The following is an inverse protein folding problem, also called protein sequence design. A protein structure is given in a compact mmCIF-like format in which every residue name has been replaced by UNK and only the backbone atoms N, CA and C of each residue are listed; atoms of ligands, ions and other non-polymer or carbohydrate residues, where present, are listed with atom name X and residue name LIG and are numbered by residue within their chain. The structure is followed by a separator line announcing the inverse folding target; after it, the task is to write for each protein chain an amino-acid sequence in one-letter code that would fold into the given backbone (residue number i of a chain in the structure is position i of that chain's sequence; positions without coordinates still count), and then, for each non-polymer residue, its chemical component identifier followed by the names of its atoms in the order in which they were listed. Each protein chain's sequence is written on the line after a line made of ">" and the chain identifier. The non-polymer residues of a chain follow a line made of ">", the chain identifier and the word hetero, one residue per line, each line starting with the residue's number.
data_IF_707664640983
#
_entry.id   IF_707664640983
#
_cell.length_a   1.000
_cell.length_b   1.000
_cell.length_c   1.000
_cell.angle_alpha   90.00
_cell.angle_beta   90.00
_cell.angle_gamma   90.00
#
_symmetry.space_group_name_H-M   'P 1'
#
loop_
_entity.id
_entity.type
_entity.pdbx_description
1 polymer ?
#
# COMPACT_ATOMS: atom_id res chain seq x y z
N UNK A 1 6.11 55.11 46.96
CA UNK A 1 6.09 54.85 45.02
C UNK A 1 7.28 54.21 44.50
N UNK A 2 7.13 52.90 44.11
CA UNK A 2 6.51 52.50 43.31
C UNK A 2 6.66 52.92 41.41
N UNK A 3 7.58 51.81 41.29
CA UNK A 3 7.43 50.88 40.32
C UNK A 3 8.89 49.96 39.61
N UNK A 4 8.66 48.56 40.12
CA UNK A 4 8.00 47.58 39.12
C UNK A 4 9.65 47.30 38.09
N UNK A 5 10.46 46.38 38.31
CA UNK A 5 10.24 44.88 37.74
C UNK A 5 9.82 44.72 36.32
N UNK A 6 10.41 44.75 35.56
CA UNK A 6 10.28 43.42 34.19
C UNK A 6 11.73 42.99 33.77
N UNK A 7 12.75 41.85 34.44
CA UNK A 7 13.69 41.17 33.62
C UNK A 7 13.52 39.52 33.81
N UNK A 8 12.21 38.96 33.17
CA UNK A 8 12.27 37.85 33.33
C UNK A 8 13.11 37.35 31.83
N UNK A 9 14.45 36.64 31.92
CA UNK A 9 15.50 36.47 31.45
C UNK A 9 15.57 35.22 31.19
N UNK A 10 13.78 34.56 30.73
CA UNK A 10 13.11 33.50 30.33
C UNK A 10 14.22 32.18 29.35
N UNK A 11 15.60 32.65 29.47
CA UNK A 11 16.41 32.00 28.51
C UNK A 11 17.08 30.34 29.21
N UNK A 12 15.95 29.70 28.72
CA UNK A 12 16.74 28.16 28.83
C UNK A 12 18.13 27.62 28.61
N UNK A 13 18.58 27.52 29.52
CA UNK A 13 20.20 26.82 29.28
C UNK A 13 19.95 26.04 27.82
N UNK A 14 21.10 26.35 27.23
CA UNK A 14 21.05 25.52 25.50
C UNK A 14 21.12 24.32 25.33
N UNK A 15 21.38 23.02 26.52
CA UNK A 15 21.04 21.99 26.62
C UNK A 15 19.33 21.64 26.68
N UNK A 16 18.23 22.82 27.11
CA UNK A 16 17.03 22.30 27.43
C UNK A 16 16.23 22.47 26.04
N UNK A 17 16.60 23.80 25.45
CA UNK A 17 16.40 23.07 23.54
C UNK A 17 16.99 21.92 22.78
N UNK A 18 17.97 21.69 23.71
CA UNK A 18 18.05 20.14 22.74
C UNK A 18 17.42 19.24 22.95
N UNK A 19 17.15 19.20 24.41
CA UNK A 19 15.96 17.95 24.48
C UNK A 19 14.76 18.24 23.98
N UNK A 20 14.11 19.69 24.10
CA UNK A 20 12.31 19.37 23.74
C UNK A 20 12.24 19.44 22.20
N UNK A 21 13.58 19.59 21.54
CA UNK A 21 13.99 19.01 20.04
C UNK A 21 14.31 17.73 20.25
N UNK A 22 14.54 17.06 20.76
CA UNK A 22 14.44 15.67 20.38
C UNK A 22 13.46 14.46 20.86
N UNK A 23 13.06 15.25 22.29
CA UNK A 23 11.31 15.12 22.21
C UNK A 23 10.46 15.08 21.31
N UNK A 24 10.30 16.13 20.48
CA UNK A 24 9.34 16.77 19.85
C UNK A 24 9.99 15.62 18.68
N UNK A 25 10.59 15.48 18.40
CA UNK A 25 11.10 14.24 16.69
C UNK A 25 10.94 13.15 17.08
N UNK A 26 11.02 12.68 18.53
CA UNK A 26 10.77 11.51 19.20
C UNK A 26 8.83 11.02 19.44
N UNK A 27 7.97 12.36 19.74
CA UNK A 27 7.04 11.76 19.60
C UNK A 27 6.15 12.10 18.31
N UNK A 28 6.85 13.13 17.53
CA UNK A 28 6.46 13.01 16.25
C UNK A 28 6.39 11.82 15.59
N UNK A 29 7.34 11.26 15.56
CA UNK A 29 8.19 9.44 14.88
C UNK A 29 7.11 8.76 15.68
N UNK A 30 6.73 8.44 16.86
CA UNK A 30 5.94 7.21 17.55
C UNK A 30 4.40 7.92 16.90
N UNK A 31 4.01 9.13 16.73
CA UNK A 31 2.48 9.20 16.49
C UNK A 31 2.95 8.50 14.71
N UNK A 32 3.32 8.62 13.73
CA UNK A 32 3.40 7.82 12.77
C UNK A 32 3.22 6.16 12.85
N UNK A 33 3.39 5.77 14.17
CA UNK A 33 2.87 4.21 14.55
C UNK A 33 1.96 4.16 15.46
N UNK A 34 1.26 5.51 15.65
CA UNK A 34 -0.12 5.63 17.01
C UNK A 34 -1.39 4.31 16.31
N UNK A 35 -2.04 4.76 15.31
CA UNK A 35 -2.58 3.93 14.68
C UNK A 35 -2.55 2.49 14.50
N UNK A 36 -1.27 2.02 14.30
CA UNK A 36 -0.67 0.26 14.39
C UNK A 36 -0.66 0.08 16.33
N UNK A 37 -0.15 0.88 16.64
CA UNK A 37 -0.07 0.65 17.99
C UNK A 37 -1.45 0.45 19.14
N UNK A 38 -2.06 1.40 18.68
CA UNK A 38 -3.72 1.21 18.75
C UNK A 38 -4.40 0.02 18.47
N UNK A 39 -4.45 -0.29 17.26
CA UNK A 39 -4.90 -1.42 16.85
C UNK A 39 -4.28 -2.87 17.85
N UNK A 40 -2.81 -2.85 18.00
CA UNK A 40 -2.42 -4.00 18.57
C UNK A 40 -2.77 -3.85 19.86
N UNK A 41 -2.75 -2.94 20.69
CA UNK A 41 -3.85 -2.62 21.93
C UNK A 41 -4.98 -3.28 21.74
N UNK A 42 -5.80 -2.99 20.59
CA UNK A 42 -7.15 -3.56 20.50
C UNK A 42 -7.23 -5.21 20.38
N UNK A 43 -6.17 -5.84 20.16
CA UNK A 43 -5.74 -7.82 20.06
C UNK A 43 -6.26 -7.89 18.43
N UNK A 44 -5.46 -6.75 17.81
CA UNK A 44 -5.61 -7.37 16.38
C UNK A 44 -4.03 -7.85 16.14
N UNK A 45 -3.93 -8.79 15.36
CA UNK A 45 -2.51 -9.39 14.94
C UNK A 45 -1.44 -8.15 14.15
N UNK A 46 -0.67 -8.33 13.97
CA UNK A 46 0.33 -7.53 13.32
C UNK A 46 -0.05 -7.15 11.86
N UNK A 47 -0.60 -7.56 11.21
CA UNK A 47 -1.32 -7.92 9.53
C UNK A 47 -2.25 -7.22 9.64
N UNK A 48 -3.13 -6.92 10.11
CA UNK A 48 -4.22 -5.97 10.69
C UNK A 48 -3.99 -5.11 10.81
N UNK A 49 -3.28 -4.59 11.95
CA UNK A 49 -2.57 -3.69 12.67
C UNK A 49 -1.80 -3.05 11.44
N UNK A 50 -1.48 -2.87 10.76
CA UNK A 50 -0.40 -2.25 9.50
C UNK A 50 -1.43 -2.14 8.44
N UNK A 51 -2.29 -3.10 7.94
CA UNK A 51 -3.16 -3.10 6.65
C UNK A 51 -3.66 -1.71 6.00
N UNK A 52 -4.64 -0.39 7.22
CA UNK A 52 -5.03 0.76 7.20
C UNK A 52 -3.63 1.79 6.53
N UNK A 53 -1.91 1.67 6.56
CA UNK A 53 -1.33 1.99 6.47
C UNK A 53 -0.69 1.63 5.00
N UNK A 54 -1.00 0.36 4.74
CA UNK A 54 -0.42 -0.21 3.45
C UNK A 54 -2.23 0.05 2.41
N UNK A 55 -2.91 0.07 2.95
CA UNK A 55 -4.31 0.91 2.09
C UNK A 55 -3.97 2.16 1.78
N UNK A 56 -3.75 3.00 2.89
CA UNK A 56 -3.23 4.50 2.62
C UNK A 56 -2.16 4.74 1.68
N UNK A 57 -1.31 3.94 2.04
CA UNK A 57 0.06 4.36 0.88
C UNK A 57 -0.45 3.77 -0.67
N UNK A 58 -0.92 3.00 -1.04
CA UNK A 58 -1.50 2.89 -2.12
C UNK A 58 -2.18 3.39 -3.02
N UNK A 59 -3.21 3.86 -2.22
CA UNK A 59 -4.22 5.14 -2.18
C UNK A 59 -3.58 6.34 -2.85
N UNK A 60 -2.85 7.31 -1.97
CA UNK A 60 -1.67 8.08 -2.38
C UNK A 60 -0.81 7.56 -3.69
N UNK A 61 -0.42 6.26 -3.70
CA UNK A 61 0.67 6.10 -4.79
C UNK A 61 0.18 5.62 -6.39
N UNK A 62 -1.62 5.53 -6.06
CA UNK A 62 -2.34 5.10 -7.17
C UNK A 62 -3.03 6.69 -7.52
N UNK A 63 -2.82 7.67 -6.57
CA UNK A 63 -3.59 8.99 -7.21
C UNK A 63 -2.22 9.71 -7.36
N UNK A 64 -1.45 9.87 -7.21
CA UNK A 64 0.35 10.38 -7.61
C UNK A 64 0.33 9.78 -9.26
N UNK A 65 -0.29 8.52 -9.42
CA UNK A 65 0.20 8.01 -9.94
C UNK A 65 -0.54 8.86 -11.87
N UNK A 66 -1.78 8.78 -11.86
CA UNK A 66 -2.89 8.67 -11.83
C UNK A 66 -2.98 10.66 -12.35
N UNK A 67 -2.66 11.41 -11.75
CA UNK A 67 -2.26 12.74 -11.86
C UNK A 67 -0.93 13.71 -11.75
N UNK A 68 -0.04 13.67 -13.35
CA UNK A 68 1.05 14.25 -12.52
C UNK A 68 0.85 15.57 -12.96
N UNK A 69 0.07 16.28 -12.77
CA UNK A 69 -0.50 17.27 -12.22
C UNK A 69 -0.72 18.14 -10.50
N UNK A 70 -1.42 16.78 -10.12
CA UNK A 70 -1.44 16.87 -8.50
C UNK A 70 0.12 16.64 -8.25
N UNK A 71 1.14 15.76 -8.52
CA UNK A 71 2.18 15.53 -7.93
C UNK A 71 2.62 16.31 -8.46
N UNK A 72 3.42 17.18 -9.57
CA UNK A 72 4.04 19.06 -9.57
C UNK A 72 3.27 19.82 -8.73
N UNK A 73 2.14 19.72 -8.71
CA UNK A 73 1.28 20.80 -7.74
C UNK A 73 2.45 20.46 -6.01
N UNK A 74 1.99 19.54 -5.60
CA UNK A 74 2.41 18.89 -4.46
C UNK A 74 3.86 19.48 -4.18
N UNK A 75 5.10 18.97 -5.28
CA UNK A 75 6.26 19.49 -5.08
C UNK A 75 6.54 20.54 -4.95
N UNK A 76 5.63 21.81 -5.77
CA UNK A 76 5.91 23.30 -5.83
C UNK A 76 4.98 23.41 -4.86
N UNK A 77 4.06 23.36 -3.96
CA UNK A 77 3.93 23.85 -2.71
C UNK A 77 4.55 23.21 -1.28
N UNK A 78 5.17 21.92 -1.58
CA UNK A 78 6.15 21.72 -0.36
C UNK A 78 6.96 21.99 -0.72
N UNK A 79 7.92 23.30 -1.87
CA UNK A 79 8.80 23.74 -1.69
C UNK A 79 8.97 24.99 -1.53
N UNK A 80 8.07 25.71 -2.08
CA UNK A 80 7.34 27.08 -0.99
C UNK A 80 7.16 27.11 -0.05
N UNK A 81 6.51 25.97 0.45
CA UNK A 81 6.04 26.00 2.69
C UNK A 81 7.43 25.51 2.86
N UNK A 82 8.20 25.00 2.19
CA UNK A 82 9.83 25.20 3.10
C UNK A 82 10.62 26.25 2.89
N UNK A 83 10.58 26.95 2.01
CA UNK A 83 11.02 28.22 1.79
C UNK A 83 10.55 29.66 2.87
N UNK A 84 9.08 29.53 3.05
CA UNK A 84 8.51 30.12 4.16
C UNK A 84 8.69 30.21 5.42
N UNK A 85 8.72 28.85 5.32
CA UNK A 85 9.04 28.10 6.85
C UNK A 85 10.75 28.37 7.35
N UNK A 86 11.24 28.16 6.48
CA UNK A 86 12.88 28.45 6.52
C UNK A 86 13.07 30.37 7.08
N UNK A 87 12.31 31.15 6.42
CA UNK A 87 12.21 32.52 6.52
C UNK A 87 12.03 32.71 7.63
N UNK A 88 10.34 31.89 8.04
CA UNK A 88 10.14 32.19 9.41
C UNK A 88 10.91 31.33 10.65
N UNK A 89 11.30 30.69 10.73
CA UNK A 89 12.65 30.06 11.53
C UNK A 89 13.96 30.73 11.81
N UNK A 90 14.37 31.92 10.31
CA UNK A 90 15.13 32.55 10.25
C UNK A 90 15.12 34.07 11.02
N UNK A 91 13.92 34.38 11.18
CA UNK A 91 13.62 36.00 11.55
C UNK A 91 13.24 36.18 12.85
N UNK A 92 13.19 35.13 13.41
CA UNK A 92 12.53 34.75 15.32
C UNK A 92 13.60 34.33 15.97
N UNK A 93 13.67 34.80 17.26
CA UNK A 93 14.35 34.05 18.07
C UNK A 93 14.05 33.21 18.40
N UNK A 94 14.23 31.65 18.58
CA UNK A 94 13.68 30.77 18.48
C UNK A 94 11.85 30.88 18.86
N UNK A 95 11.10 30.59 17.48
CA UNK A 95 9.20 30.65 17.93
C UNK A 95 9.01 29.47 18.91
N UNK A 96 7.72 29.47 19.13
CA UNK A 96 7.32 28.64 19.88
C UNK A 96 6.84 27.66 19.55
N UNK A 97 6.56 28.03 18.21
CA UNK A 97 5.70 26.85 17.25
C UNK A 97 7.10 25.91 16.57
N UNK A 98 8.22 25.87 16.65
CA UNK A 98 9.67 25.39 16.66
C UNK A 98 9.31 23.61 16.71
N UNK A 99 8.99 23.66 18.11
CA UNK A 99 8.79 21.79 18.50
C UNK A 99 7.78 21.41 17.50
N UNK A 100 7.03 21.77 17.20
CA UNK A 100 5.62 21.25 16.46
C UNK A 100 5.85 21.00 14.75
N UNK A 101 6.96 21.87 14.12
CA UNK A 101 7.64 21.64 13.19
C UNK A 101 8.66 20.45 12.93
N UNK A 102 9.63 20.24 14.74
CA UNK A 102 10.33 18.85 14.92
C UNK A 102 9.26 17.84 14.79
N UNK A 103 8.44 17.74 15.58
CA UNK A 103 7.54 16.92 15.68
C UNK A 103 6.94 16.31 14.25
N UNK A 104 7.01 17.57 13.35
CA UNK A 104 6.46 16.82 11.74
C UNK A 104 7.33 16.61 11.10
N UNK A 105 8.74 16.90 11.19
CA UNK A 105 10.31 16.10 10.90
C UNK A 105 9.91 14.93 11.52
N UNK A 106 9.47 14.42 12.59
CA UNK A 106 10.03 12.93 13.57
C UNK A 106 8.59 12.05 13.05
N UNK A 107 7.55 12.72 12.57
CA UNK A 107 6.24 11.97 12.04
C UNK A 107 6.26 11.89 10.55
N UNK A 108 7.00 12.87 9.75
CA UNK A 108 7.41 12.17 8.30
C UNK A 108 8.54 11.52 8.01
N UNK A 109 9.90 10.94 9.39
CA UNK A 109 10.33 10.13 9.18
C UNK A 109 9.97 8.88 9.61
N UNK A 110 8.90 8.33 10.48
CA UNK A 110 8.09 7.42 10.99
C UNK A 110 7.25 6.99 9.71
N UNK A 111 6.54 7.83 8.88
CA UNK A 111 6.04 7.48 8.15
C UNK A 111 7.02 6.85 6.45
N UNK A 112 8.40 7.28 6.77
CA UNK A 112 8.98 7.07 5.80
C UNK A 112 9.44 5.56 6.15
N UNK A 113 10.03 5.20 7.58
CA UNK A 113 9.97 4.22 8.06
C UNK A 113 8.84 2.80 7.62
N UNK A 114 8.05 3.42 8.11
CA UNK A 114 6.37 2.38 7.55
C UNK A 114 6.58 2.02 6.02
N UNK A 115 6.94 2.97 5.12
CA UNK A 115 6.59 2.99 3.79
C UNK A 115 7.85 1.76 3.71
N UNK A 116 8.71 2.04 3.76
CA UNK A 116 10.29 0.78 3.91
C UNK A 116 9.76 -0.25 4.27
N UNK A 117 8.81 -0.63 5.63
CA UNK A 117 8.79 -1.79 6.49
C UNK A 117 7.57 -2.32 5.15
N UNK A 118 5.90 -1.53 4.99
CA UNK A 118 5.61 -2.19 3.69
C UNK A 118 6.38 -2.24 2.48
N UNK A 119 7.59 -1.89 1.36
CA UNK A 119 8.04 -2.24 0.30
C UNK A 119 8.68 -3.43 0.64
N UNK A 120 9.68 -3.92 1.36
CA UNK A 120 10.11 -5.18 1.87
C UNK A 120 9.46 -6.22 1.35
N UNK A 121 8.13 -6.18 2.59
CA UNK A 121 7.43 -7.43 2.75
C UNK A 121 5.64 -7.11 1.93
N UNK A 122 5.32 -6.17 0.99
CA UNK A 122 4.47 -6.42 -0.03
C UNK A 122 4.73 -5.50 -0.91
N UNK A 123 4.80 -3.90 -1.48
CA UNK A 123 5.51 -3.17 -2.29
C UNK A 123 6.35 -3.63 -3.44
N UNK A 124 7.41 -4.29 -3.15
CA UNK A 124 8.62 -4.78 -3.84
C UNK A 124 9.09 -3.79 -4.72
N UNK A 125 9.08 -2.05 -4.62
CA UNK A 125 9.99 -1.72 -5.11
C UNK A 125 8.48 -1.17 -6.25
N UNK A 126 7.39 -1.55 -6.16
CA UNK A 126 6.57 -0.89 -7.21
C UNK A 126 6.07 0.86 -7.55
N UNK A 127 6.63 1.17 -6.34
CA UNK A 127 5.59 2.87 -6.07
C UNK A 127 6.77 3.35 -5.89
N UNK A 128 6.96 4.21 -6.87
CA UNK A 128 8.29 5.71 -6.77
C UNK A 128 7.89 6.95 -6.32
N UNK A 129 6.71 7.52 -6.72
CA UNK A 129 6.18 8.69 -6.78
C UNK A 129 6.05 8.78 -4.93
N UNK A 130 5.52 8.39 -4.29
CA UNK A 130 5.13 8.45 -3.05
C UNK A 130 6.44 8.85 -2.43
N UNK A 131 7.50 7.77 -2.29
CA UNK A 131 8.43 7.48 -1.59
C UNK A 131 9.75 9.28 -1.90
N UNK A 132 9.13 9.88 -3.05
CA UNK A 132 9.54 10.68 -3.91
C UNK A 132 9.31 12.19 -3.22
N UNK A 133 8.02 11.67 -2.87
CA UNK A 133 7.45 12.97 -2.52
C UNK A 133 7.80 13.25 -1.46
N UNK A 134 7.78 12.39 -0.49
CA UNK A 134 8.44 12.32 1.39
C UNK A 134 9.44 12.75 1.21
N UNK A 135 10.75 12.27 0.72
CA UNK A 135 12.12 12.37 0.59
C UNK A 135 11.82 14.11 0.16
N UNK A 136 11.65 14.90 -0.68
CA UNK A 136 10.85 16.28 -0.86
C UNK A 136 10.63 17.00 0.05
N UNK A 137 9.39 16.55 0.58
CA UNK A 137 9.46 17.13 1.97
C UNK A 137 10.29 16.62 3.13
N UNK A 138 10.96 15.73 3.41
CA UNK A 138 12.05 15.69 3.86
C UNK A 138 12.96 16.77 4.25
N UNK A 139 13.97 17.09 3.21
CA UNK A 139 14.73 17.92 2.20
C UNK A 139 14.23 19.16 2.31
N UNK A 140 13.18 19.67 2.51
CA UNK A 140 12.39 20.85 2.56
C UNK A 140 12.29 21.17 3.92
N UNK A 141 12.16 20.51 4.86
CA UNK A 141 12.03 20.36 6.69
C UNK A 141 13.53 20.43 7.10
N UNK A 142 14.32 19.76 6.80
CA UNK A 142 15.97 19.54 7.32
C UNK A 142 16.30 20.93 6.93
N UNK A 143 16.10 21.14 5.30
CA UNK A 143 16.68 23.08 4.96
C UNK A 143 16.13 24.13 5.92
N UNK A 144 14.87 23.71 6.14
CA UNK A 144 14.06 25.07 6.65
C UNK A 144 14.48 25.03 8.37
N UNK A 145 14.72 24.13 9.03
CA UNK A 145 15.41 23.86 10.18
C UNK A 145 17.03 24.05 10.47
N UNK A 146 17.52 23.21 9.74
CA UNK A 146 18.95 23.71 9.76
C UNK A 146 20.01 24.13 8.92
N UNK A 147 19.25 24.74 7.69
CA UNK A 147 19.97 25.39 6.57
C UNK A 147 20.50 24.84 5.67
N UNK A 148 21.42 25.61 4.66
CA UNK A 148 22.39 24.53 3.92
C UNK A 148 23.15 23.58 4.70
N UNK A 149 23.04 22.65 3.97
CA UNK A 149 23.71 21.36 4.06
C UNK A 149 25.55 21.45 4.29
N UNK A 150 26.23 21.56 5.73
CA UNK A 150 27.33 21.75 5.72
C UNK A 150 28.19 21.24 6.89
N UNK A 151 29.27 20.72 7.01
CA UNK A 151 30.15 20.13 7.76
C UNK A 151 30.62 20.84 8.98
N UNK A 152 30.70 21.97 8.76
CA UNK A 152 31.32 23.19 9.95
C UNK A 152 30.55 24.15 9.65
N UNK A 153 30.15 24.37 10.93
CA UNK A 153 29.63 26.13 10.85
C UNK A 153 31.06 27.24 10.96
N UNK A 154 30.58 28.45 9.80
CA UNK A 154 31.35 29.95 9.74
C UNK A 154 32.77 29.41 10.85
N UNK A 155 33.60 29.57 11.25
CA UNK A 155 35.05 29.90 11.86
C UNK A 155 35.01 28.71 13.12
N UNK A 156 34.68 27.11 12.83
CA UNK A 156 34.52 25.84 13.46
C UNK A 156 35.59 25.06 12.72
N UNK A 157 36.42 24.72 13.51
CA UNK A 157 37.68 23.53 12.72
C UNK A 157 36.98 22.70 12.90
N UNK A 158 36.41 22.07 13.93
CA UNK A 158 35.85 20.53 14.12
C UNK A 158 34.83 20.53 13.40
N UNK A 159 34.20 19.57 12.83
CA UNK A 159 32.82 18.57 12.34
C UNK A 159 32.12 18.31 14.01
N UNK A 160 30.70 18.79 14.26
CA UNK A 160 29.96 18.80 14.93
C UNK A 160 28.79 17.22 14.26
N UNK A 161 28.39 16.59 15.65
CA UNK A 161 27.94 15.17 15.26
C UNK A 161 26.22 15.77 14.61
N UNK A 162 25.62 17.07 14.77
CA UNK A 162 24.69 17.20 14.62
C UNK A 162 24.51 18.05 13.08
N UNK A 163 25.41 18.27 13.07
CA UNK A 163 26.17 18.90 11.30
C UNK A 163 26.18 17.62 10.37
N UNK A 164 26.73 16.51 11.10
CA UNK A 164 27.00 15.14 9.86
C UNK A 164 25.79 14.91 9.88
N UNK A 165 24.89 14.58 10.70
CA UNK A 165 23.45 14.09 10.85
C UNK A 165 22.66 14.71 9.70
N UNK A 166 22.42 15.89 10.01
CA UNK A 166 21.98 17.04 9.56
C UNK A 166 22.01 16.84 7.65
N UNK A 167 23.86 16.30 7.44
CA UNK A 167 24.30 16.20 6.13
C UNK A 167 23.60 14.64 5.70
N UNK A 168 23.93 13.86 6.50
CA UNK A 168 23.29 12.40 6.17
C UNK A 168 21.92 12.38 6.04
N UNK A 169 20.62 12.96 6.68
CA UNK A 169 19.72 13.41 6.34
C UNK A 169 19.29 13.81 5.21
N UNK A 170 20.06 14.97 4.92
CA UNK A 170 19.50 15.91 3.61
C UNK A 170 20.16 14.68 2.17
N UNK A 171 21.36 14.34 2.46
CA UNK A 171 21.68 13.23 1.41
C UNK A 171 20.70 11.63 1.16
N UNK A 172 19.94 11.54 2.52
CA UNK A 172 19.07 10.71 2.65
C UNK A 172 17.60 10.38 1.80
N UNK A 173 17.35 12.19 1.84
CA UNK A 173 16.32 12.90 1.77
C UNK A 173 16.94 13.10 -0.22
N UNK A 174 17.43 13.19 -0.60
CA UNK A 174 18.44 13.46 -1.91
C UNK A 174 18.05 12.01 -2.57
N UNK A 175 18.80 10.88 -1.62
CA UNK A 175 18.22 9.24 -2.09
C UNK A 175 17.03 8.98 -2.65
N UNK A 176 15.80 9.49 -1.49
CA UNK A 176 14.82 9.17 -2.01
C UNK A 176 14.19 9.79 -3.13
N UNK A 177 14.61 10.75 -3.59
CA UNK A 177 14.00 11.83 -4.93
C UNK A 177 14.53 11.06 -6.20
N UNK A 178 15.71 10.75 -5.67
CA UNK A 178 16.56 10.58 -7.35
C UNK A 178 15.43 9.05 -8.13
N UNK A 179 14.81 7.84 -7.09
CA UNK A 179 14.43 6.94 -8.21
C UNK A 179 13.03 7.63 -9.11
N UNK A 180 12.65 8.55 -8.04
CA UNK A 180 11.31 9.00 -8.88
C UNK A 180 11.29 10.20 -10.05
N UNK A 181 12.40 10.84 -10.47
CA UNK A 181 13.01 12.11 -10.79
C UNK A 181 12.07 11.48 -12.46
N UNK A 182 12.71 10.88 -12.97
CA UNK A 182 12.36 9.86 -14.28
C UNK A 182 10.72 9.86 -14.51
N UNK A 183 9.79 9.60 -13.43
CA UNK A 183 8.46 9.48 -13.58
C UNK A 183 7.57 10.85 -13.45
N UNK A 184 8.54 11.53 -12.67
CA UNK A 184 8.21 12.76 -12.40
C UNK A 184 8.21 13.74 -13.74
N UNK A 185 9.59 13.47 -14.15
CA UNK A 185 9.64 14.05 -15.85
C UNK A 185 8.77 13.65 -16.61
N UNK A 186 7.68 12.19 -16.74
CA UNK A 186 6.89 11.78 -17.73
C UNK A 186 8.09 10.84 -18.87
N UNK A 187 9.12 10.46 -18.25
CA UNK A 187 10.08 9.43 -18.73
C UNK A 187 9.99 8.08 -18.38
N UNK A 188 9.06 7.94 -17.51
CA UNK A 188 9.37 6.29 -16.95
C UNK A 188 7.77 5.53 -17.62
N UNK A 189 7.68 4.40 -17.73
CA UNK A 189 6.82 3.72 -18.54
C UNK A 189 5.25 4.05 -17.96
N UNK A 190 4.37 4.75 -18.44
CA UNK A 190 2.97 4.89 -18.07
C UNK A 190 2.38 3.49 -19.09
N UNK A 191 1.01 2.66 -18.25
CA UNK A 191 0.19 2.28 -18.98
C UNK A 191 -0.21 2.40 -20.08
N UNK A 192 -0.62 1.80 -21.44
CA UNK A 192 -0.97 2.19 -22.59
C UNK A 192 -2.37 2.93 -21.93
N UNK A 193 -3.20 4.00 -22.51
CA UNK A 193 -4.35 4.81 -22.39
C UNK A 193 -5.23 3.78 -22.70
N UNK A 194 -6.41 3.45 -21.75
CA UNK A 194 -7.73 2.03 -22.19
C UNK A 194 -7.71 2.11 -23.24
N UNK A 195 -8.43 1.17 -24.00
CA UNK A 195 -8.95 1.29 -25.44
C UNK A 195 -10.36 2.22 -25.61
N UNK A 196 -10.84 2.80 -26.84
CA UNK A 196 -11.99 3.12 -26.91
C UNK A 196 -13.02 2.33 -26.76
N UNK A 197 -12.66 0.70 -27.02
CA UNK A 197 -13.25 -0.67 -27.00
C UNK A 197 -12.95 -2.21 -26.35
N UNK A 198 -13.40 -2.96 -25.83
CA UNK A 198 -12.75 -4.18 -25.70
C UNK A 198 -12.07 -4.11 -24.66
N UNK A 199 -11.42 -5.59 -24.63
CA UNK A 199 -10.88 -5.46 -23.18
C UNK A 199 -9.68 -4.33 -23.06
N UNK A 200 -10.37 -4.18 -21.17
CA UNK A 200 -9.46 -2.83 -20.89
C UNK A 200 -10.70 -1.44 -21.10
N UNK A 201 -11.56 -1.33 -21.51
CA UNK A 201 -12.07 -0.02 -21.87
C UNK A 201 -12.68 0.05 -20.59
N UNK A 202 -13.53 1.23 -20.48
CA UNK A 202 -14.15 2.07 -19.14
C UNK A 202 -15.24 3.06 -19.86
N UNK A 203 -16.39 2.86 -19.57
CA UNK A 203 -16.99 1.88 -18.65
C UNK A 203 -16.93 0.63 -19.71
N UNK A 204 -16.92 -0.74 -19.32
CA UNK A 204 -16.97 -1.69 -20.17
C UNK A 204 -18.33 -1.93 -21.00
N UNK A 205 -18.07 -2.13 -21.87
CA UNK A 205 -19.65 -1.69 -22.67
C UNK A 205 -20.58 -2.82 -22.86
N UNK A 206 -20.08 -3.78 -22.34
CA UNK A 206 -21.38 -5.02 -22.73
C UNK A 206 -21.84 -5.09 -21.58
N UNK A 207 -23.26 -5.64 -21.56
CA UNK A 207 -24.22 -6.27 -20.17
C UNK A 207 -23.60 -7.80 -20.00
N UNK A 208 -23.80 -8.34 -19.01
CA UNK A 208 -23.13 -9.39 -18.55
C UNK A 208 -24.84 -10.43 -18.34
N UNK A 209 -24.41 -12.16 -18.79
CA UNK A 209 -25.47 -12.73 -18.28
C UNK A 209 -24.54 -13.90 -18.01
N UNK A 210 -24.92 -14.56 -16.74
CA UNK A 210 -24.52 -15.44 -16.06
C UNK A 210 -25.44 -16.85 -15.81
N UNK A 211 -24.76 -17.69 -16.57
CA UNK A 211 -25.51 -19.05 -16.38
C UNK A 211 -24.70 -19.90 -14.67
N UNK A 212 -25.55 -20.88 -14.42
CA UNK A 212 -24.88 -21.48 -13.21
C UNK A 212 -25.17 -23.10 -13.68
N UNK A 213 -24.03 -23.84 -13.64
CA UNK A 213 -23.64 -25.31 -14.05
C UNK A 213 -23.47 -26.49 -12.79
N UNK A 214 -24.61 -27.20 -12.13
CA UNK A 214 -23.65 -27.89 -11.18
C UNK A 214 -23.10 -29.05 -11.67
N UNK A 215 -21.96 -29.73 -11.82
CA UNK A 215 -21.24 -30.64 -11.33
C UNK A 215 -21.17 -31.66 -10.05
N UNK A 216 -20.24 -32.86 -10.41
CA UNK A 216 -20.12 -33.63 -9.51
C UNK A 216 -18.84 -33.73 -8.75
N UNK A 217 -19.25 -34.08 -7.84
CA UNK A 217 -17.39 -34.03 -6.80
C UNK A 217 -17.34 -35.47 -6.98
N UNK A 218 -15.41 -35.68 -7.12
CA UNK A 218 -14.83 -36.80 -7.16
C UNK A 218 -15.38 -37.42 -5.67
N UNK A 219 -15.37 -38.85 -5.94
CA UNK A 219 -15.60 -39.94 -4.38
C UNK A 219 -14.54 -39.81 -3.43
N UNK A 220 -13.31 -39.80 -3.90
CA UNK A 220 -12.81 -39.14 -3.13
C UNK A 220 -12.37 -37.66 -2.41
N UNK A 221 -12.74 -36.43 -2.96
CA UNK A 221 -13.01 -35.45 -2.58
C UNK A 221 -14.22 -35.17 -1.05
N UNK A 222 -15.72 -36.27 -2.06
CA UNK A 222 -16.45 -36.24 -0.82
C UNK A 222 -15.74 -36.89 0.48
N UNK A 223 -15.37 -38.01 0.50
CA UNK A 223 -14.78 -39.07 1.50
C UNK A 223 -13.93 -38.24 2.81
N UNK A 224 -13.17 -36.63 1.73
CA UNK A 224 -12.44 -35.92 3.02
C UNK A 224 -13.09 -34.85 3.37
N UNK A 225 -14.36 -34.10 2.82
CA UNK A 225 -15.01 -32.90 2.54
C UNK A 225 -15.70 -32.94 4.24
N UNK A 226 -15.21 -31.77 4.79
CA UNK A 226 -15.51 -31.32 6.15
C UNK A 226 -17.03 -31.00 6.24
N UNK A 227 -17.56 -29.98 7.50
CA UNK A 227 -19.10 -29.67 7.70
C UNK A 227 -19.13 -28.39 7.88
N UNK A 228 -17.96 -27.45 6.92
CA UNK A 228 -18.20 -25.93 7.03
C UNK A 228 -19.03 -25.54 5.68
N UNK A 229 -18.62 -26.35 4.78
CA UNK A 229 -19.70 -26.21 3.59
C UNK A 229 -20.37 -27.34 2.88
N UNK A 230 -21.26 -28.42 3.28
CA UNK A 230 -22.00 -29.53 3.60
C UNK A 230 -23.29 -28.93 3.18
N UNK A 231 -23.75 -27.70 2.46
CA UNK A 231 -24.88 -26.91 2.43
C UNK A 231 -24.65 -26.51 0.94
N UNK A 232 -23.60 -26.54 0.10
CA UNK A 232 -23.00 -25.98 -1.29
C UNK A 232 -23.09 -27.18 -2.01
N UNK A 233 -24.33 -26.73 -2.92
CA UNK A 233 -23.95 -27.24 -4.15
C UNK A 233 -23.04 -26.58 -5.54
N UNK A 234 -22.22 -27.31 -5.36
CA UNK A 234 -21.00 -27.09 -6.25
C UNK A 234 -21.19 -27.18 -8.05
N UNK A 235 -21.01 -25.65 -7.79
CA UNK A 235 -21.19 -25.52 -9.17
C UNK A 235 -20.38 -24.72 -9.95
N UNK A 236 -20.22 -24.77 -11.66
CA UNK A 236 -19.62 -24.20 -12.04
C UNK A 236 -20.45 -22.90 -12.55
N UNK A 237 -19.95 -21.57 -12.91
CA UNK A 237 -20.46 -20.20 -12.86
C UNK A 237 -19.60 -19.56 -14.11
N UNK A 238 -20.40 -19.88 -15.05
CA UNK A 238 -19.96 -18.81 -16.58
C UNK A 238 -20.92 -17.38 -16.66
N UNK A 239 -20.28 -16.58 -16.91
CA UNK A 239 -20.45 -15.08 -17.01
C UNK A 239 -19.67 -15.01 -18.32
N UNK A 240 -20.96 -14.52 -19.45
CA UNK A 240 -20.53 -13.89 -20.55
C UNK A 240 -20.79 -12.38 -21.14
N UNK A 241 -20.46 -11.65 -21.66
CA UNK A 241 -20.49 -10.70 -22.05
C UNK A 241 -21.95 -10.48 -23.13
N UNK A 242 -22.66 -9.63 -23.51
CA UNK A 242 -23.77 -9.91 -24.29
C UNK A 242 -23.20 -8.75 -25.58
N UNK A 243 -22.71 -9.80 -26.34
CA UNK A 243 -22.03 -9.25 -27.67
C UNK A 243 -22.93 -8.38 -28.74
N UNK A 244 -23.13 -7.85 -29.79
CA UNK A 244 -23.83 -7.38 -30.79
C UNK A 244 -23.88 -8.17 -31.80
N UNK A 245 -25.25 -8.47 -32.78
CA UNK A 245 -25.11 -9.72 -33.75
C UNK A 245 -24.51 -9.42 -34.45
N UNK A 246 -23.64 -8.17 -34.72
CA UNK A 246 -23.13 -7.88 -35.50
C UNK A 246 -21.06 -8.15 -35.33
N UNK A 247 -21.13 -8.37 -33.84
CA UNK A 247 -20.16 -8.56 -33.86
C UNK A 247 -18.91 -9.28 -34.46
N UNK A 248 -17.68 -8.83 -34.72
CA UNK A 248 -16.52 -9.74 -35.58
C UNK A 248 -16.02 -10.66 -34.43
N UNK A 249 -16.07 -10.87 -33.20
CA UNK A 249 -15.79 -11.31 -32.16
C UNK A 249 -16.15 -12.92 -32.04
N UNK A 250 -15.48 -13.73 -32.98
CA UNK A 250 -15.62 -15.06 -32.99
C UNK A 250 -15.24 -15.71 -31.46
N UNK A 251 -14.17 -15.40 -30.94
CA UNK A 251 -13.28 -16.29 -29.64
C UNK A 251 -13.28 -15.22 -28.54
N UNK A 252 -13.23 -15.68 -27.23
CA UNK A 252 -13.46 -14.57 -25.61
C UNK A 252 -12.21 -15.43 -24.61
N UNK A 253 -11.41 -14.53 -24.78
CA UNK A 253 -10.62 -15.13 -23.72
C UNK A 253 -11.66 -15.06 -22.30
N UNK A 254 -10.81 -16.40 -21.52
CA UNK A 254 -11.28 -17.11 -20.54
C UNK A 254 -10.61 -16.63 -19.59
N UNK A 255 -10.83 -16.11 -18.36
CA UNK A 255 -11.13 -15.71 -16.94
C UNK A 255 -11.44 -17.39 -15.87
N UNK A 256 -10.73 -17.71 -15.46
CA UNK A 256 -10.52 -18.62 -14.80
C UNK A 256 -10.76 -18.39 -13.06
N UNK A 257 -11.56 -17.97 -11.92
CA UNK A 257 -11.54 -17.24 -10.84
C UNK A 257 -12.19 -18.86 -9.99
N UNK A 258 -10.72 -18.54 -8.96
CA UNK A 258 -10.79 -19.75 -8.10
C UNK A 258 -11.13 -18.92 -6.38
N UNK A 259 -11.86 -19.50 -5.79
CA UNK A 259 -12.18 -18.30 -4.16
C UNK A 259 -10.95 -18.74 -3.11
N UNK A 260 -10.58 -17.81 -1.85
CA UNK A 260 -10.43 -18.44 -0.98
C UNK A 260 -10.72 -19.59 -0.09
N UNK A 261 -10.33 -19.74 1.23
CA UNK A 261 -10.90 -20.57 1.87
C UNK A 261 -12.05 -20.44 2.61
N UNK A 262 -12.87 -21.24 2.69
CA UNK A 262 -14.22 -20.83 3.42
C UNK A 262 -15.35 -19.75 2.81
N UNK A 263 -14.94 -19.29 1.73
CA UNK A 263 -15.39 -18.80 0.97
C UNK A 263 -16.19 -19.24 -0.43
N UNK A 264 -16.87 -19.55 -1.03
CA UNK A 264 -17.27 -20.47 -1.60
C UNK A 264 -18.61 -19.39 -2.81
N UNK A 265 -19.14 -18.39 -1.70
CA UNK A 265 -20.06 -17.86 -2.37
C UNK A 265 -20.06 -16.88 -3.35
N UNK A 266 -20.34 -16.77 -4.65
CA UNK A 266 -20.13 -15.99 -5.77
C UNK A 266 -20.41 -14.84 -5.76
N UNK A 267 -21.20 -14.46 -4.56
CA UNK A 267 -21.72 -12.98 -4.60
C UNK A 267 -20.19 -11.93 -4.27
N UNK A 268 -19.50 -12.69 -3.52
CA UNK A 268 -18.18 -12.39 -3.10
C UNK A 268 -17.45 -11.81 -4.16
N UNK A 269 -17.78 -12.02 -5.55
CA UNK A 269 -17.02 -12.19 -6.63
C UNK A 269 -17.04 -11.40 -7.79
N UNK A 270 -18.72 -11.37 -7.73
CA UNK A 270 -19.54 -10.28 -8.72
C UNK A 270 -18.77 -9.41 -9.09
N UNK A 271 -18.67 -8.21 -8.13
CA UNK A 271 -17.68 -7.41 -8.57
C UNK A 271 -15.98 -7.31 -9.64
N UNK A 272 -15.30 -8.60 -9.13
CA UNK A 272 -14.58 -8.82 -10.26
C UNK A 272 -14.68 -9.67 -11.38
N UNK A 273 -16.17 -10.11 -11.25
CA UNK A 273 -16.85 -11.48 -12.50
C UNK A 273 -17.25 -10.46 -13.41
N UNK A 274 -18.10 -9.54 -12.92
CA UNK A 274 -18.85 -8.53 -13.85
C UNK A 274 -17.68 -7.29 -14.49
N UNK A 275 -16.39 -7.40 -13.71
CA UNK A 275 -16.09 -6.04 -14.33
C UNK A 275 -15.01 -6.30 -15.81
N UNK A 276 -14.55 -7.89 -15.63
CA UNK A 276 -13.63 -8.45 -16.43
C UNK A 276 -15.03 -8.94 -17.37
N UNK A 277 -16.29 -9.40 -17.00
CA UNK A 277 -16.70 -9.98 -18.10
C UNK A 277 -17.38 -8.58 -18.98
N UNK A 278 -17.90 -7.68 -18.42
CA UNK A 278 -17.88 -6.39 -19.22
C UNK A 278 -17.10 -5.61 -20.05
N UNK A 279 -15.71 -6.03 -20.04
CA UNK A 279 -14.97 -5.68 -20.99
C UNK A 279 -14.45 -6.85 -21.52
N UNK A 280 -15.25 -8.09 -22.60
CA UNK A 280 -14.82 -8.54 -23.46
C UNK A 280 -14.05 -10.04 -23.16
N UNK A 281 -14.49 -10.53 -21.51
CA UNK A 281 -13.61 -11.56 -21.57
C UNK A 281 -15.07 -12.59 -20.60
N UNK A 282 -14.96 -13.85 -21.38
CA UNK A 282 -15.50 -14.85 -20.66
C UNK A 282 -15.17 -15.44 -19.18
N UNK A 283 -15.71 -15.25 -17.73
CA UNK A 283 -15.61 -15.53 -16.79
C UNK A 283 -16.12 -16.75 -16.20
N UNK A 284 -15.11 -17.93 -16.26
CA UNK A 284 -15.55 -18.86 -14.91
C UNK A 284 -15.45 -19.12 -13.57
N UNK A 285 -16.12 -18.52 -12.81
CA UNK A 285 -16.22 -19.14 -11.37
C UNK A 285 -16.29 -20.57 -10.85
N UNK A 286 -15.56 -21.30 -10.67
CA UNK A 286 -15.15 -22.41 -9.80
C UNK A 286 -15.27 -22.58 -8.88
N UNK A 287 -16.53 -23.16 -8.08
CA UNK A 287 -16.72 -23.86 -6.69
C UNK A 287 -16.04 -24.78 -6.13
N UNK A 288 -15.28 -25.09 -5.78
CA UNK A 288 -14.96 -26.09 -4.78
C UNK A 288 -14.75 -26.65 -3.22
N UNK A 289 -14.92 -27.29 -2.97
CA UNK A 289 -14.94 -27.55 -1.17
C UNK A 289 -13.33 -26.60 -0.54
N UNK A 290 -13.08 -26.10 0.19
CA UNK A 290 -11.83 -25.85 0.46
C UNK A 290 -11.70 -26.14 2.30
N UNK A 291 -12.94 -26.40 2.73
CA UNK A 291 -12.62 -27.54 4.25
C UNK A 291 -12.40 -29.11 3.65
N UNK A 292 -11.52 -29.43 3.43
CA UNK A 292 -10.93 -30.60 3.24
C UNK A 292 -10.07 -31.20 4.49
N UNK A 293 -10.83 -32.26 5.11
CA UNK A 293 -10.12 -32.77 6.29
C UNK A 293 -9.56 -34.32 5.59
N UNK A 294 -8.59 -34.46 5.29
CA UNK A 294 -8.04 -35.58 4.59
C UNK A 294 -6.76 -36.40 5.96
N UNK A 295 -7.14 -37.87 6.26
CA UNK A 295 -6.15 -38.18 6.89
C UNK A 295 -4.92 -37.71 7.67
N UNK A 296 -5.19 -37.15 8.91
CA UNK A 296 -3.68 -36.25 9.72
C UNK A 296 -3.49 -35.15 9.13
N UNK A 297 -4.31 -34.26 8.56
CA UNK A 297 -4.46 -33.20 8.63
C UNK A 297 -3.92 -32.11 9.40
N UNK A 298 -4.68 -32.57 10.73
CA UNK A 298 -4.74 -31.90 11.87
C UNK A 298 -3.08 -31.77 12.82
N UNK A 299 -2.74 -33.18 12.84
CA UNK A 299 -1.03 -33.30 13.16
C UNK A 299 -0.37 -32.99 12.10
N UNK A 300 -0.34 -32.32 10.67
CA UNK A 300 0.73 -32.01 9.40
C UNK A 300 0.75 -30.35 9.34
N UNK A 301 1.84 -30.11 9.99
CA UNK A 301 2.95 -28.64 10.10
C UNK A 301 3.12 -28.89 8.45
N UNK A 302 2.47 -27.54 8.30
CA UNK A 302 3.06 -27.43 6.13
C UNK A 302 4.63 -26.75 6.26
N UNK A 303 5.19 -27.55 5.49
CA UNK A 303 6.37 -27.20 5.02
C UNK A 303 6.52 -26.48 3.57
N UNK A 304 6.81 -25.03 3.77
CA UNK A 304 6.87 -23.94 3.00
C UNK A 304 8.66 -23.77 2.24
N UNK A 305 8.43 -23.93 0.86
CA UNK A 305 9.46 -24.26 0.09
C UNK A 305 9.55 -23.34 -1.31
N UNK A 306 9.93 -22.26 -1.84
CA UNK A 306 9.95 -22.12 -3.51
C UNK A 306 8.60 -21.63 -3.89
N UNK A 307 8.21 -20.72 -2.84
CA UNK A 307 6.98 -20.06 -2.81
C UNK A 307 5.68 -21.28 -2.66
N UNK A 308 5.86 -22.50 -2.44
CA UNK A 308 4.89 -23.50 -2.37
C UNK A 308 4.60 -23.77 -0.97
N UNK A 309 3.27 -24.77 -0.69
CA UNK A 309 3.28 -25.78 0.25
C UNK A 309 2.94 -26.49 0.61
N UNK A 310 3.19 -27.81 1.22
CA UNK A 310 2.66 -28.90 0.82
C UNK A 310 1.22 -29.41 1.99
N UNK A 311 0.40 -28.45 1.93
CA UNK A 311 -1.03 -29.07 2.88
C UNK A 311 -1.65 -30.08 1.90
N UNK A 312 -1.80 -31.10 2.97
CA UNK A 312 -2.25 -32.59 2.21
C UNK A 312 -3.94 -32.22 1.49
N UNK A 313 -4.54 -30.82 2.05
CA UNK A 313 -5.74 -30.71 1.06
C UNK A 313 -5.24 -29.90 0.00
N UNK A 314 -4.40 -30.12 -0.46
CA UNK A 314 -4.09 -29.73 -2.36
C UNK A 314 -4.41 -30.46 -2.79
N UNK A 315 -4.08 -31.62 -3.01
CA UNK A 315 -4.40 -32.63 -3.80
C UNK A 315 -6.04 -33.07 -4.38
N UNK A 316 -6.80 -32.78 -2.87
CA UNK A 316 -8.68 -33.03 -2.96
C UNK A 316 -8.93 -31.72 -3.51
N UNK A 317 -8.33 -30.53 -3.27
CA UNK A 317 -8.72 -28.85 -4.27
C UNK A 317 -8.25 -29.51 -5.76
N UNK A 318 -6.81 -29.97 -6.34
CA UNK A 318 -6.69 -30.05 -7.41
C UNK A 318 -7.74 -30.98 -8.18
N UNK A 319 -8.00 -32.05 -7.51
CA UNK A 319 -8.98 -32.98 -8.00
C UNK A 319 -10.81 -32.27 -8.72
N UNK A 320 -10.54 -31.95 -7.48
CA UNK A 320 -12.18 -31.13 -7.13
C UNK A 320 -12.13 -29.65 -8.83
N UNK A 321 -11.29 -29.18 -8.54
CA UNK A 321 -10.88 -27.95 -9.26
C UNK A 321 -10.22 -28.84 -11.39
N UNK A 322 -10.53 -29.46 -11.25
CA UNK A 322 -10.23 -30.71 -12.49
C UNK A 322 -11.36 -31.50 -13.02
N UNK A 323 -12.38 -31.60 -11.64
CA UNK A 323 -13.47 -32.26 -12.14
C UNK A 323 -14.23 -31.16 -12.83
N UNK A 324 -13.97 -30.33 -11.44
CA UNK A 324 -15.25 -28.83 -12.56
C UNK A 324 -14.68 -28.16 -14.12
N UNK A 325 -13.66 -27.74 -13.96
CA UNK A 325 -12.74 -27.78 -15.08
C UNK A 325 -13.25 -28.47 -16.16
N UNK A 326 -12.81 -30.13 -16.29
CA UNK A 326 -13.24 -30.88 -16.99
C UNK A 326 -14.97 -31.05 -17.42
N UNK A 327 -15.56 -30.65 -16.82
CA UNK A 327 -17.45 -30.55 -16.48
C UNK A 327 -17.79 -28.86 -17.90
N UNK A 328 -16.58 -27.96 -17.34
CA UNK A 328 -16.94 -26.77 -18.35
C UNK A 328 -16.74 -27.26 -19.63
N UNK A 329 -15.70 -27.80 -19.81
CA UNK A 329 -14.97 -28.50 -21.38
C UNK A 329 -16.38 -29.10 -21.60
N UNK A 330 -16.97 -29.98 -21.67
CA UNK A 330 -17.55 -30.31 -21.78
C UNK A 330 -19.75 -30.16 -22.68
N UNK A 331 -19.34 -28.82 -21.62
CA UNK A 331 -20.64 -27.91 -22.07
C UNK A 331 -20.10 -26.75 -23.04
#
# INVERSE_FOLDING_TARGET
>A
MVEAMTSSDDGLPNGQHRYVAVAAVSVGFLLAFAEMIIRLLAGKDVVDAVWPHALRSLDWTMTLRESAGLTVALFVLIGLGGFGLRKAISSADNPPWKPLVQAGLGLLMGLIALHFLLDVFYLRGAFLLLPTLMGWALACLLIALGGAPSLRAAGQDRVATTRLLHMTGVFFAAWLVMPGVPAVMGFAPSPPDAPAMGYGSNPGPYTVQQYRSPYTLPDEVIAVQGELENDVEWSVYVTLPDLPEDSPVTHLPLAVLLHGFSYPDIDAYQGWITHLTAKGMAVAFIQYPSDLRPQGFEDHTATYADGMSDYLQHTYRDLAIRAALDHLDRC
#
